data_IF_729277149433
#
_entry.id   IF_729277149433
#
_cell.length_a   1.000
_cell.length_b   1.000
_cell.length_c   1.000
_cell.angle_alpha   90.00
_cell.angle_beta   90.00
_cell.angle_gamma   90.00
#
_symmetry.space_group_name_H-M   'P 1'
#
loop_
_entity.id
_entity.type
_entity.pdbx_description
1 polymer ?
#
# COMPACT_ATOMS: atom_id res chain seq x y z
N UNK A 1 -0.54 -5.19 -6.82
CA UNK A 1 -1.24 -3.77 -6.51
C UNK A 1 -0.32 -2.52 -7.20
N UNK A 2 -0.29 -1.89 -5.50
CA UNK A 2 0.38 -0.79 -6.14
C UNK A 2 1.53 -0.39 -6.83
N UNK A 3 2.91 -1.55 -7.36
CA UNK A 3 3.34 -1.42 -8.48
C UNK A 3 2.71 -1.30 -10.07
N UNK A 4 1.44 -1.82 -9.92
CA UNK A 4 0.89 -1.82 -11.20
C UNK A 4 0.25 -0.83 -11.37
N UNK A 5 -0.13 -0.10 -10.29
CA UNK A 5 -0.97 1.33 -10.19
C UNK A 5 -0.07 2.22 -10.69
N UNK A 6 1.32 2.09 -10.00
CA UNK A 6 2.47 3.13 -10.52
C UNK A 6 2.19 3.14 -12.01
N UNK A 7 2.50 2.04 -12.64
CA UNK A 7 2.67 1.67 -13.94
C UNK A 7 2.05 2.22 -14.91
N UNK A 8 0.40 1.95 -14.72
CA UNK A 8 -0.34 2.59 -15.11
C UNK A 8 -0.78 4.20 -15.54
N UNK A 9 -0.38 4.70 -13.97
CA UNK A 9 -0.50 5.71 -13.43
C UNK A 9 0.93 6.67 -14.68
N UNK A 10 1.76 6.03 -14.63
CA UNK A 10 3.06 6.76 -15.14
C UNK A 10 2.34 7.02 -17.07
N UNK A 11 2.40 5.73 -17.27
CA UNK A 11 1.91 5.71 -18.36
C UNK A 11 0.26 6.56 -19.16
N UNK A 12 -0.50 6.91 -18.05
CA UNK A 12 -1.51 7.54 -18.70
C UNK A 12 -1.19 8.69 -18.34
N UNK A 13 -0.63 9.28 -17.35
CA UNK A 13 0.12 10.67 -17.23
C UNK A 13 0.52 10.92 -18.37
N UNK A 14 2.12 10.49 -18.45
CA UNK A 14 2.90 10.47 -19.91
C UNK A 14 1.95 10.88 -21.21
N UNK A 15 0.79 9.53 -21.27
CA UNK A 15 0.13 10.38 -22.87
C UNK A 15 -1.13 11.08 -22.88
N UNK A 16 -1.02 11.57 -21.80
CA UNK A 16 -2.34 12.34 -21.76
C UNK A 16 -1.86 13.84 -21.09
N UNK A 17 -0.60 13.92 -20.68
CA UNK A 17 -0.57 15.14 -20.54
C UNK A 17 -0.70 15.49 -18.71
N UNK A 18 -1.77 15.05 -18.55
CA UNK A 18 -2.93 15.28 -17.07
C UNK A 18 -2.37 14.35 -16.11
N UNK A 19 -2.24 14.69 -14.82
CA UNK A 19 -2.08 14.04 -13.55
C UNK A 19 -3.52 13.68 -12.75
N UNK A 20 -4.54 14.13 -13.56
CA UNK A 20 -6.15 13.64 -13.24
C UNK A 20 -6.18 12.50 -13.84
N UNK A 21 -5.55 12.32 -14.87
CA UNK A 21 -6.07 11.21 -15.74
C UNK A 21 -4.91 9.91 -15.07
N UNK A 22 -3.77 9.98 -14.70
CA UNK A 22 -2.92 9.38 -14.64
C UNK A 22 -3.47 8.93 -13.09
N UNK A 23 -4.32 9.56 -12.44
CA UNK A 23 -4.68 9.14 -10.72
C UNK A 23 -5.86 8.22 -10.83
N UNK A 24 -6.59 8.60 -11.64
CA UNK A 24 -7.78 7.54 -12.34
C UNK A 24 -7.46 6.66 -12.52
N UNK A 25 -6.53 6.18 -13.76
CA UNK A 25 -5.95 4.67 -14.31
C UNK A 25 -5.05 4.24 -13.17
N UNK A 26 -4.23 4.98 -12.43
CA UNK A 26 -3.56 4.51 -11.55
C UNK A 26 -4.75 3.39 -10.49
N UNK A 27 -5.91 4.43 -10.15
CA UNK A 27 -6.47 3.63 -9.10
C UNK A 27 -7.40 2.65 -9.97
N UNK A 28 -7.98 2.49 -10.69
CA UNK A 28 -8.53 1.86 -11.85
C UNK A 28 -7.97 0.38 -12.14
N UNK A 29 -6.36 0.32 -11.90
CA UNK A 29 -5.37 -0.73 -12.05
C UNK A 29 -5.18 -1.42 -10.92
N UNK A 30 -5.41 -0.47 -10.11
CA UNK A 30 -4.93 -1.32 -8.45
C UNK A 30 -6.59 -1.80 -7.92
N UNK A 31 -8.00 -1.29 -8.64
CA UNK A 31 -9.13 -2.21 -8.28
C UNK A 31 -9.04 -3.27 -9.48
N UNK A 32 -8.70 -3.11 -10.65
CA UNK A 32 -8.84 -4.54 -11.07
C UNK A 32 -7.79 -5.66 -10.38
N UNK A 33 -6.90 -5.55 -10.11
CA UNK A 33 -6.05 -6.64 -9.20
C UNK A 33 -6.67 -6.94 -8.18
N UNK A 34 -7.22 -6.01 -7.62
CA UNK A 34 -7.99 -6.08 -6.69
C UNK A 34 -9.40 -7.13 -6.63
N UNK A 35 -9.80 -7.18 -7.74
CA UNK A 35 -11.09 -8.29 -8.01
C UNK A 35 -10.83 -9.12 -8.35
N UNK A 36 -9.39 -9.21 -9.24
CA UNK A 36 -8.86 -10.05 -9.65
C UNK A 36 -8.46 -11.53 -8.51
N UNK A 37 -7.92 -10.58 -7.37
CA UNK A 37 -7.50 -10.71 -5.81
C UNK A 37 -8.88 -11.52 -5.14
N UNK A 38 -9.68 -11.11 -5.15
CA UNK A 38 -11.38 -11.29 -4.56
C UNK A 38 -11.81 -12.54 -5.76
N UNK A 39 -11.93 -12.85 -7.10
CA UNK A 39 -12.11 -13.91 -7.45
C UNK A 39 -11.20 -15.19 -7.18
N UNK A 40 -9.83 -15.27 -7.49
CA UNK A 40 -9.12 -16.43 -7.22
C UNK A 40 -9.21 -16.46 -5.11
N UNK A 41 -9.85 -16.03 -4.56
CA UNK A 41 -9.66 -16.12 -2.95
C UNK A 41 -11.61 -16.20 -2.28
N UNK A 42 -12.04 -15.72 -3.09
CA UNK A 42 -13.54 -16.18 -3.34
C UNK A 42 -14.27 -17.28 -3.46
N UNK A 43 -13.93 -17.24 -4.72
CA UNK A 43 -14.96 -18.19 -6.07
C UNK A 43 -14.04 -19.39 -6.33
N UNK A 44 -12.34 -19.04 -6.26
CA UNK A 44 -11.99 -20.18 -6.21
C UNK A 44 -10.79 -20.75 -4.82
N UNK A 45 -11.30 -20.35 -3.88
CA UNK A 45 -10.73 -20.15 -2.63
C UNK A 45 -9.90 -20.88 -2.46
N UNK A 46 -8.69 -20.15 -3.57
CA UNK A 46 -7.37 -20.50 -3.39
C UNK A 46 -6.49 -19.69 -2.25
N UNK A 47 -5.51 -19.76 -1.35
CA UNK A 47 -4.70 -19.69 -0.17
C UNK A 47 -4.64 -17.75 -1.19
N UNK A 48 -4.94 -16.80 0.14
CA UNK A 48 -4.95 -15.64 0.26
C UNK A 48 -3.00 -15.21 0.11
N UNK A 49 -2.17 -15.79 0.32
CA UNK A 49 -0.84 -16.13 0.43
C UNK A 49 -0.49 -16.45 -0.70
N UNK A 50 -0.69 -17.18 -1.41
CA UNK A 50 0.06 -17.60 -2.65
C UNK A 50 -1.15 -16.88 -3.78
N UNK A 51 -2.02 -16.55 -3.73
CA UNK A 51 -2.79 -14.93 -4.99
C UNK A 51 -2.10 -14.20 -4.46
N UNK A 52 -1.75 -13.05 -3.82
CA UNK A 52 -1.24 -12.28 -3.49
C UNK A 52 0.33 -12.48 -4.00
N UNK A 53 1.35 -13.85 -3.63
CA UNK A 53 2.60 -13.40 -4.14
C UNK A 53 1.98 -13.74 -5.85
N UNK A 54 1.53 -14.54 -6.16
CA UNK A 54 1.25 -14.57 -7.54
C UNK A 54 0.71 -13.21 -8.60
N UNK A 55 -0.23 -12.29 -7.81
CA UNK A 55 -0.45 -11.43 -8.41
C UNK A 55 0.92 -9.99 -8.34
N UNK A 56 1.81 -10.26 -7.28
CA UNK A 56 3.30 -9.45 -7.12
C UNK A 56 4.00 -9.87 -7.83
N UNK A 57 4.08 -10.74 -8.33
CA UNK A 57 4.88 -12.03 -9.80
C UNK A 57 4.36 -11.04 -10.96
N UNK A 58 2.81 -10.90 -11.32
CA UNK A 58 2.44 -10.29 -12.36
C UNK A 58 2.73 -8.70 -12.04
N UNK A 59 2.20 -8.39 -11.11
CA UNK A 59 2.81 -6.99 -11.05
C UNK A 59 4.06 -6.11 -11.54
N UNK A 60 5.30 -7.20 -11.17
CA UNK A 60 6.85 -6.67 -11.44
C UNK A 60 6.78 -7.23 -13.14
N UNK A 61 6.86 -8.57 -12.95
CA UNK A 61 6.91 -8.79 -14.83
C UNK A 61 5.90 -7.64 -15.50
N UNK A 62 4.57 -7.78 -15.97
CA UNK A 62 3.87 -6.66 -16.33
C UNK A 62 4.27 -5.15 -16.40
N UNK A 63 4.73 -4.53 -15.16
CA UNK A 63 4.99 -3.30 -15.26
C UNK A 63 6.37 -2.87 -15.98
N UNK A 64 7.45 -3.89 -15.87
CA UNK A 64 8.32 -3.74 -16.61
C UNK A 64 7.80 -4.35 -17.88
N UNK A 65 7.48 -4.85 -18.27
CA UNK A 65 6.76 -4.90 -20.01
C UNK A 65 6.15 -4.08 -20.06
N UNK A 66 5.26 -3.49 -20.02
CA UNK A 66 4.53 -2.29 -19.99
C UNK A 66 5.63 -1.08 -20.09
N UNK A 67 6.45 -1.01 -19.30
CA UNK A 67 7.34 0.23 -19.33
C UNK A 67 8.41 0.01 -20.49
N UNK A 68 8.59 -0.77 -21.47
CA UNK A 68 9.58 -1.20 -22.07
C UNK A 68 9.20 -0.82 -23.35
N UNK A 69 7.83 -1.46 -23.35
CA UNK A 69 6.72 -1.39 -24.65
C UNK A 69 6.04 -0.17 -24.92
N UNK A 70 6.09 0.54 -24.00
CA UNK A 70 5.00 1.98 -24.50
C UNK A 70 5.98 2.90 -24.25
N UNK A 71 6.94 2.98 -23.34
CA UNK A 71 7.27 4.31 -23.34
C UNK A 71 8.56 3.95 -22.41
N UNK A 72 9.79 4.39 -22.63
CA UNK A 72 10.90 4.87 -22.05
C UNK A 72 10.87 5.48 -21.00
N UNK A 73 9.78 5.13 -19.78
CA UNK A 73 9.48 6.84 -19.17
C UNK A 73 10.85 7.00 -17.99
N UNK A 74 11.76 6.19 -18.12
CA UNK A 74 13.12 6.19 -17.46
C UNK A 74 13.72 7.34 -18.11
N UNK A 75 13.39 7.83 -19.39
CA UNK A 75 14.33 8.71 -20.48
C UNK A 75 13.46 9.41 -20.64
N UNK A 76 11.85 9.74 -21.31
CA UNK A 76 11.62 10.76 -21.93
C UNK A 76 10.16 11.64 -21.46
N UNK A 77 10.25 11.38 -19.88
CA UNK A 77 9.10 12.28 -19.43
C UNK A 77 9.25 12.53 -17.80
N UNK A 78 8.96 13.71 -17.65
CA UNK A 78 8.66 14.33 -16.60
C UNK A 78 7.24 14.16 -16.18
N UNK A 79 6.78 13.48 -15.16
CA UNK A 79 5.72 12.96 -14.80
C UNK A 79 4.73 13.97 -14.43
N UNK A 80 3.59 14.67 -14.76
CA UNK A 80 2.95 15.40 -14.07
C UNK A 80 2.39 15.17 -12.60
N UNK A 81 3.39 16.50 -11.89
CA UNK A 81 3.57 16.29 -10.17
C UNK A 81 2.39 16.49 -9.85
N UNK A 82 1.68 15.71 -8.81
CA UNK A 82 0.55 16.14 -7.81
C UNK A 82 0.76 17.82 -7.00
N UNK A 83 -0.29 18.25 -6.92
CA UNK A 83 0.01 19.53 -5.97
C UNK A 83 0.40 19.27 -4.16
N UNK A 84 1.49 20.06 -3.93
CA UNK A 84 2.05 19.43 -2.21
C UNK A 84 0.68 19.37 -1.20
N UNK A 85 -0.41 20.24 -1.91
CA UNK A 85 -1.74 20.13 -0.68
C UNK A 85 -2.65 18.58 -0.87
N UNK A 86 -2.32 18.30 -1.88
CA UNK A 86 -2.73 16.99 -2.28
C UNK A 86 -2.58 15.82 -1.35
N UNK A 87 -1.24 15.78 -1.59
CA UNK A 87 -0.37 15.30 -0.63
C UNK A 87 -0.43 15.26 0.90
N UNK A 88 -0.30 16.43 1.40
CA UNK A 88 -0.78 16.28 3.05
C UNK A 88 -2.44 16.29 3.27
N UNK A 89 -2.82 16.27 2.82
CA UNK A 89 -4.55 15.79 2.32
C UNK A 89 -4.53 14.00 2.57
N UNK A 90 -3.60 13.66 1.29
CA UNK A 90 -3.91 12.58 1.38
C UNK A 90 -3.27 11.53 2.40
N UNK A 91 -2.01 12.54 3.05
CA UNK A 91 -1.06 11.74 4.22
C UNK A 91 -1.89 11.67 5.12
N UNK A 92 -2.19 12.91 6.13
CA UNK A 92 -2.31 13.34 7.27
C UNK A 92 -4.37 12.76 7.38
N UNK A 93 -4.86 13.69 6.65
CA UNK A 93 -6.50 13.99 6.43
C UNK A 93 -7.36 12.29 6.22
N UNK A 94 -6.31 11.64 5.34
CA UNK A 94 -7.42 10.33 4.74
C UNK A 94 -6.83 9.69 5.51
N UNK A 95 -6.44 9.27 6.70
CA UNK A 95 -5.72 8.40 7.75
C UNK A 95 -6.84 8.74 9.25
N UNK A 96 -7.08 10.09 8.80
CA UNK A 96 -7.45 10.62 10.17
C UNK A 96 -9.00 10.52 10.11
N UNK A 97 -9.74 10.69 8.76
CA UNK A 97 -11.14 10.66 8.37
C UNK A 97 -11.20 8.62 8.14
N UNK A 98 -10.67 7.65 8.10
CA UNK A 98 -10.50 6.79 8.15
C UNK A 98 -10.42 6.01 9.57
N UNK A 99 -10.04 6.66 10.76
CA UNK A 99 -10.24 6.52 12.01
C UNK A 99 -11.11 7.18 12.62
N UNK A 100 -12.04 8.13 12.15
CA UNK A 100 -13.27 8.55 12.22
C UNK A 100 -14.49 7.50 11.50
N UNK A 101 -14.47 7.06 10.50
CA UNK A 101 -15.40 6.34 9.85
C UNK A 101 -15.04 4.50 10.63
N UNK A 102 -13.78 4.03 11.21
CA UNK A 102 -13.79 2.99 11.54
C UNK A 102 -14.46 2.66 12.85
N UNK A 103 -14.79 3.99 13.33
CA UNK A 103 -14.42 4.33 14.96
C UNK A 103 -16.05 4.65 15.62
N UNK A 104 -16.46 5.94 14.61
CA UNK A 104 -17.38 6.34 15.00
C UNK A 104 -19.00 5.83 13.97
N UNK A 105 -19.12 5.29 12.95
CA UNK A 105 -19.85 5.20 12.06
C UNK A 105 -20.48 3.82 11.88
N UNK A 106 -21.84 3.36 11.47
CA UNK A 106 -22.02 2.21 11.41
C UNK A 106 -21.79 0.93 10.44
N UNK A 107 -21.59 1.95 9.42
CA UNK A 107 -20.74 0.47 8.30
C UNK A 107 -18.99 0.43 9.08
N UNK A 108 -18.28 1.32 9.50
CA UNK A 108 -17.20 1.01 9.86
C UNK A 108 -17.37 0.25 10.84
N UNK A 109 -17.79 0.12 11.76
CA UNK A 109 -17.90 -0.14 13.36
C UNK A 109 -18.84 -1.42 13.09
N UNK A 110 -19.45 -2.05 11.67
CA UNK A 110 -19.40 -3.59 10.84
C UNK A 110 -18.63 -3.93 10.44
N UNK A 111 -17.66 -3.07 10.00
CA UNK A 111 -16.32 -4.14 9.57
C UNK A 111 -15.45 -4.32 10.25
N UNK A 112 -15.32 -3.53 11.64
CA UNK A 112 -14.66 -4.23 12.56
C UNK A 112 -15.09 -5.13 13.53
N UNK A 113 -16.32 -5.69 13.23
CA UNK A 113 -17.08 -6.59 13.64
C UNK A 113 -17.26 -8.10 13.22
N UNK A 114 -17.00 -7.63 11.91
CA UNK A 114 -16.79 -9.07 10.71
C UNK A 114 -15.51 -9.13 10.65
N UNK A 115 -14.50 -8.35 10.94
CA UNK A 115 -13.50 -8.44 11.14
C UNK A 115 -12.69 -9.53 12.32
N UNK A 116 -13.53 -9.49 13.87
CA UNK A 116 -13.22 -9.84 14.33
C UNK A 116 -13.92 -11.31 14.77
N UNK A 117 -15.28 -11.44 14.19
CA UNK A 117 -15.90 -12.55 14.09
C UNK A 117 -16.70 -12.93 13.18
N UNK A 118 -16.79 -13.34 11.67
CA UNK A 118 -17.72 -13.00 10.79
C UNK A 118 -19.01 -14.17 10.90
N UNK A 119 -18.69 -15.32 12.05
CA UNK A 119 -20.05 -15.97 12.43
C UNK A 119 -21.13 -15.47 13.18
N UNK A 120 -20.42 -14.55 14.04
CA UNK A 120 -21.11 -13.38 15.14
C UNK A 120 -22.13 -12.77 14.47
N UNK A 121 -21.37 -12.11 13.54
CA UNK A 121 -21.71 -11.05 12.55
C UNK A 121 -22.85 -11.49 11.40
N UNK A 122 -22.93 -12.51 10.94
CA UNK A 122 -23.81 -13.52 10.24
C UNK A 122 -25.25 -13.89 11.38
N UNK A 123 -24.96 -13.58 12.35
CA UNK A 123 -26.10 -13.79 13.19
C UNK A 123 -26.53 -12.49 13.41
N UNK A 124 -26.01 -12.08 14.05
CA UNK A 124 -26.78 -10.82 13.75
C UNK A 124 -26.91 -9.71 12.90
N UNK A 125 -27.20 -10.34 11.32
CA UNK A 125 -27.68 -10.15 10.21
C UNK A 125 -27.12 -9.32 9.18
N UNK A 126 -25.37 -9.24 9.53
CA UNK A 126 -24.85 -8.39 8.44
C UNK A 126 -23.81 -9.88 7.48
N UNK A 127 -23.87 -9.29 6.27
CA UNK A 127 -23.76 -10.63 5.75
C UNK A 127 -22.16 -9.65 5.20
N UNK A 128 -21.24 -10.91 5.64
CA UNK A 128 -19.80 -10.84 5.66
C UNK A 128 -18.75 -10.72 4.59
N UNK A 129 -19.42 -11.36 3.33
CA UNK A 129 -19.31 -11.29 2.01
C UNK A 129 -19.05 -9.90 1.58
N UNK A 130 -20.33 -8.91 1.79
CA UNK A 130 -20.53 -7.51 1.50
C UNK A 130 -19.23 -6.67 2.01
N UNK A 131 -19.09 -7.46 3.31
CA UNK A 131 -18.32 -6.12 4.19
C UNK A 131 -16.54 -6.27 3.43
N UNK A 132 -16.77 -7.68 3.05
CA UNK A 132 -15.12 -8.24 2.68
C UNK A 132 -15.19 -7.64 1.29
N UNK A 133 -16.03 -7.78 0.39
CA UNK A 133 -16.27 -6.88 -1.04
C UNK A 133 -15.77 -5.36 -0.89
N UNK A 134 -16.63 -5.25 0.22
CA UNK A 134 -16.41 -3.16 0.49
C UNK A 134 -15.05 -3.10 0.81
N UNK A 135 -14.44 -3.59 1.83
CA UNK A 135 -13.37 -3.75 2.37
C UNK A 135 -11.99 -3.44 1.19
N UNK A 136 -12.20 -5.00 0.45
CA UNK A 136 -11.27 -5.01 -0.36
C UNK A 136 -11.68 -3.67 -1.42
N UNK A 137 -12.34 -3.79 -2.44
CA UNK A 137 -12.65 -2.74 -3.26
C UNK A 137 -11.79 -0.95 -2.77
N UNK A 138 -11.99 -0.52 -1.45
CA UNK A 138 -11.40 0.14 -0.58
C UNK A 138 -9.76 0.33 -0.11
N UNK A 139 -9.42 -1.34 -0.11
CA UNK A 139 -7.74 -1.19 -0.02
C UNK A 139 -7.25 -1.61 -1.59
N UNK A 140 -8.04 -1.44 -2.94
CA UNK A 140 -7.56 -1.50 -4.03
C UNK A 140 -7.70 0.67 -4.52
N UNK A 141 -8.46 0.91 -3.95
CA UNK A 141 -8.50 2.29 -3.66
C UNK A 141 -7.18 2.92 -3.20
N UNK A 142 -7.38 2.79 -1.98
CA UNK A 142 -5.91 2.80 -0.86
C UNK A 142 -4.22 2.93 -1.26
N UNK A 143 -4.56 1.21 -2.47
CA UNK A 143 -3.22 0.89 -2.48
C UNK A 143 -3.16 1.55 -4.37
N UNK A 144 -3.77 2.34 -4.62
CA UNK A 144 -3.85 2.83 -6.02
C UNK A 144 -3.24 3.98 -5.89
N UNK A 145 -4.11 4.77 -5.14
CA UNK A 145 -3.28 6.01 -4.19
C UNK A 145 -2.27 6.29 -3.86
N UNK A 146 -2.14 5.05 -3.57
CA UNK A 146 -0.14 4.76 -2.84
C UNK A 146 0.86 4.88 -3.84
N UNK A 147 0.05 3.96 -4.97
CA UNK A 147 1.10 3.83 -6.09
C UNK A 147 1.00 5.24 -6.95
N UNK A 148 -0.02 5.78 -7.12
CA UNK A 148 -0.01 7.12 -8.17
C UNK A 148 0.88 8.58 -6.91
N UNK A 149 0.94 8.43 -5.91
CA UNK A 149 1.41 9.33 -5.05
C UNK A 149 3.17 8.85 -5.27
N UNK A 150 3.91 7.48 -5.07
CA UNK A 150 4.95 7.25 -5.52
C UNK A 150 5.73 7.56 -6.57
N UNK A 151 4.43 7.40 -8.05
CA UNK A 151 4.91 7.74 -8.93
C UNK A 151 5.39 9.34 -9.43
N UNK A 152 4.30 10.25 -8.93
CA UNK A 152 3.96 11.48 -9.29
C UNK A 152 5.64 12.26 -8.40
N UNK A 153 5.38 11.68 -6.90
CA UNK A 153 6.75 12.29 -6.25
C UNK A 153 8.24 11.89 -6.97
N UNK A 154 8.39 11.14 -7.18
CA UNK A 154 9.38 10.63 -8.06
C UNK A 154 9.94 11.38 -8.91
N UNK A 155 8.78 11.92 -9.89
CA UNK A 155 8.54 12.64 -11.12
C UNK A 155 8.94 11.21 -12.45
N UNK A 156 9.35 10.44 -12.27
CA UNK A 156 9.38 9.41 -13.44
C UNK A 156 9.32 7.94 -12.86
N UNK A 157 8.96 6.82 -13.53
CA UNK A 157 8.50 5.60 -13.48
C UNK A 157 9.86 4.96 -13.05
N UNK A 158 9.89 3.80 -12.33
CA UNK A 158 11.20 3.42 -12.24
C UNK A 158 11.00 1.88 -11.77
N UNK A 159 11.28 1.06 -12.29
CA UNK A 159 11.36 -0.80 -12.44
C UNK A 159 11.59 -1.11 -10.74
N UNK A 160 10.29 -1.44 -10.20
CA UNK A 160 10.64 -1.80 -9.25
C UNK A 160 10.25 -0.74 -7.63
N UNK A 161 9.82 0.43 -7.89
CA UNK A 161 9.93 1.87 -7.24
C UNK A 161 9.13 1.45 -6.15
N UNK A 162 8.35 0.70 -6.26
CA UNK A 162 7.85 0.40 -4.65
C UNK A 162 8.22 0.02 -3.35
N UNK A 163 9.74 -0.50 -3.96
CA UNK A 163 10.68 -0.51 -2.55
C UNK A 163 10.10 -1.54 -1.67
N UNK A 164 9.41 -2.33 -1.93
CA UNK A 164 9.07 -3.03 -0.71
C UNK A 164 7.37 -2.04 0.03
N UNK A 165 7.47 -1.71 0.04
CA UNK A 165 6.21 -0.28 0.78
C UNK A 165 5.18 -1.69 1.13
N UNK A 166 4.91 -1.94 0.23
CA UNK A 166 3.84 -3.28 0.90
C UNK A 166 3.70 -4.20 1.76
N UNK A 167 4.99 -4.81 2.12
CA UNK A 167 5.81 -5.04 3.24
C UNK A 167 5.64 -4.43 4.60
N UNK A 168 6.41 -3.17 4.21
CA UNK A 168 6.42 -2.60 5.47
C UNK A 168 5.28 -2.24 5.67
N UNK A 169 3.96 -1.98 4.63
CA UNK A 169 2.67 -1.59 5.51
C UNK A 169 2.14 -3.22 6.09
N UNK A 170 2.37 -4.12 6.16
CA UNK A 170 2.03 -5.49 6.59
C UNK A 170 2.68 -5.35 7.82
N UNK A 171 4.10 -4.91 8.24
CA UNK A 171 4.92 -4.93 9.12
C UNK A 171 4.27 -3.81 10.47
N UNK A 172 4.22 -2.74 10.04
CA UNK A 172 3.23 -1.49 11.01
C UNK A 172 1.74 -2.39 10.80
N UNK A 173 0.44 -2.69 10.13
CA UNK A 173 -0.29 -3.44 10.45
C UNK A 173 0.22 -4.20 11.72
N UNK A 174 1.08 -5.36 11.48
CA UNK A 174 1.20 -6.39 12.54
C UNK A 174 1.76 -5.45 14.09
N UNK A 175 2.60 -4.68 13.72
CA UNK A 175 3.04 -3.64 15.08
C UNK A 175 2.32 -2.69 15.54
N UNK A 176 0.84 -2.94 14.44
CA UNK A 176 -0.26 -1.99 15.31
C UNK A 176 -0.95 -2.59 16.02
N UNK A 177 -0.86 -3.69 15.90
CA UNK A 177 -1.92 -5.39 16.69
C UNK A 177 -3.21 -5.10 16.23
N UNK A 178 -3.35 -4.82 14.77
CA UNK A 178 -4.39 -4.76 13.85
C UNK A 178 -5.60 -3.72 14.56
N UNK A 179 -5.24 -2.97 15.37
CA UNK A 179 -5.71 -1.49 15.04
C UNK A 179 -5.06 -0.12 14.51
N UNK A 180 -6.52 0.63 14.28
CA UNK A 180 -6.10 1.80 13.32
C UNK A 180 -4.97 2.52 13.99
N UNK A 181 -5.45 3.04 15.45
CA UNK A 181 -4.61 4.17 16.05
C UNK A 181 -2.79 3.45 15.77
N UNK A 182 -2.37 2.60 16.75
CA UNK A 182 -1.10 1.92 16.93
C UNK A 182 -0.48 1.77 15.21
N UNK A 183 -1.39 0.94 14.21
CA UNK A 183 -1.04 0.95 12.75
C UNK A 183 -0.35 2.35 12.30
N UNK A 184 -1.33 3.30 12.38
CA UNK A 184 -0.73 4.57 11.36
C UNK A 184 0.13 5.32 12.60
N UNK A 185 0.03 4.87 14.00
CA UNK A 185 1.53 5.57 14.25
C UNK A 185 2.76 4.48 13.93
N UNK A 186 2.90 3.40 13.68
CA UNK A 186 3.56 2.76 13.11
C UNK A 186 4.11 3.20 11.77
N UNK A 187 2.95 3.34 11.11
CA UNK A 187 3.43 3.78 9.46
C UNK A 187 3.63 5.54 8.72
N UNK A 188 3.89 6.11 10.00
CA UNK A 188 4.26 7.23 10.37
C UNK A 188 5.99 7.23 10.83
N UNK A 189 6.16 6.05 11.63
CA UNK A 189 7.42 5.66 12.18
C UNK A 189 8.18 4.95 11.07
N UNK A 190 7.89 4.13 10.61
CA UNK A 190 8.23 4.13 9.09
C UNK A 190 8.85 5.07 7.95
N UNK A 191 7.71 6.27 7.81
CA UNK A 191 7.73 7.10 6.68
C UNK A 191 8.89 8.25 7.19
N UNK A 192 9.09 8.21 8.73
CA UNK A 192 10.05 9.01 9.20
C UNK A 192 11.40 8.41 8.90
N UNK A 193 11.55 6.76 9.37
CA UNK A 193 13.03 6.57 9.13
C UNK A 193 13.48 6.10 7.18
N UNK A 194 12.23 6.31 6.56
CA UNK A 194 12.83 6.48 4.81
C UNK A 194 12.88 8.23 4.72
N UNK A 195 12.57 8.63 5.34
CA UNK A 195 12.76 10.28 5.04
C UNK A 195 14.09 10.42 5.62
N UNK A 196 14.82 10.20 6.96
CA UNK A 196 15.94 10.19 7.04
C UNK A 196 17.13 9.44 6.08
N UNK A 197 16.15 8.55 6.25
CA UNK A 197 17.44 7.72 4.94
C UNK A 197 17.58 8.86 3.46
N UNK A 198 16.62 9.33 3.01
CA UNK A 198 16.73 9.72 2.07
C UNK A 198 17.71 11.07 2.38
N UNK A 199 17.61 11.63 3.31
CA UNK A 199 18.24 12.87 3.57
C UNK A 199 20.15 13.10 4.04
N UNK A 200 19.97 11.77 4.86
CA UNK A 200 21.24 10.85 5.21
C UNK A 200 22.23 10.55 4.07
N UNK A 201 21.29 10.38 2.75
CA UNK A 201 22.13 9.35 1.45
C UNK A 201 23.10 10.24 1.50
N UNK A 202 24.36 10.01 1.32
CA UNK A 202 25.24 10.64 0.47
C UNK A 202 25.90 11.57 1.64
N UNK A 203 25.42 11.55 2.96
CA UNK A 203 26.43 12.37 3.91
C UNK A 203 27.63 11.60 4.33
N UNK A 204 28.56 12.25 4.63
CA UNK A 204 29.78 11.17 5.65
C UNK A 204 29.19 11.25 6.88
N UNK A 205 29.40 10.45 7.22
CA UNK A 205 29.16 10.42 8.84
C UNK A 205 30.79 9.65 9.34
N UNK A 206 31.31 10.47 10.30
CA UNK A 206 32.31 10.33 11.35
C UNK A 206 33.54 10.20 10.50
N UNK A 207 33.68 11.51 9.10
CA UNK A 207 34.81 10.92 8.06
C UNK A 207 34.58 10.08 7.14
N UNK A 208 33.38 9.24 7.30
CA UNK A 208 33.76 7.83 6.06
C UNK A 208 32.61 8.11 5.49
N UNK A 209 33.08 7.67 4.32
CA UNK A 209 31.91 7.76 3.08
C UNK A 209 31.14 6.04 3.43
N UNK A 210 30.19 6.29 4.15
CA UNK A 210 29.21 4.81 4.40
C UNK A 210 29.11 4.77 2.65
N UNK A 211 28.99 3.57 2.20
CA UNK A 211 28.21 3.25 1.11
C UNK A 211 26.51 3.19 1.12
N UNK A 212 25.68 3.60 0.22
CA UNK A 212 24.32 3.50 0.43
C UNK A 212 23.72 2.63 0.52
N UNK A 213 23.84 1.66 0.38
CA UNK A 213 23.45 0.35 0.85
C UNK A 213 23.01 0.40 2.93
N UNK A 214 24.49 0.64 3.71
CA UNK A 214 23.77 0.78 5.16
C UNK A 214 22.90 1.55 5.15
N UNK A 215 22.69 2.60 4.33
CA UNK A 215 21.10 3.47 4.54
C UNK A 215 19.64 2.98 4.20
N UNK A 216 20.15 2.87 3.11
CA UNK A 216 18.95 1.27 2.40
C UNK A 216 18.45 0.42 3.54
N UNK A 217 19.52 0.02 4.65
CA UNK A 217 19.38 -0.97 5.15
C UNK A 217 18.16 -0.18 6.50
N UNK A 218 18.60 0.82 6.75
CA UNK A 218 17.89 1.47 8.15
C UNK A 218 16.14 0.71 8.09
N UNK A 219 15.74 0.98 7.49
CA UNK A 219 13.82 1.04 7.71
C UNK A 219 13.92 -0.91 7.63
N UNK A 220 14.61 -1.45 7.14
CA UNK A 220 14.47 -2.49 7.26
C UNK A 220 15.04 -3.38 8.95
N UNK A 221 16.20 -3.24 9.35
CA UNK A 221 16.54 -3.28 10.39
C UNK A 221 16.09 -2.85 11.30
N UNK A 222 14.89 -1.40 11.27
CA UNK A 222 13.99 -1.20 12.13
C UNK A 222 12.63 -1.79 11.97
N UNK A 223 12.39 -2.33 11.09
CA UNK A 223 11.47 -3.38 11.26
C UNK A 223 11.44 -4.71 11.91
N UNK A 224 12.97 -5.25 11.63
CA UNK A 224 13.39 -6.57 12.79
C UNK A 224 13.28 -5.83 14.05
N UNK A 225 14.27 -5.01 14.34
CA UNK A 225 14.27 -4.68 15.84
C UNK A 225 12.54 -3.82 15.90
N UNK A 226 11.91 -3.46 15.78
CA UNK A 226 10.48 -3.21 16.16
C UNK A 226 9.63 -4.56 16.28
N UNK A 227 9.79 -5.08 14.70
CA UNK A 227 8.94 -6.90 15.45
C UNK A 227 9.79 -7.61 16.77
N UNK A 228 11.31 -7.57 16.94
CA UNK A 228 11.59 -8.57 18.10
C UNK A 228 11.53 -8.03 19.42
N UNK A 229 11.28 -6.54 19.45
CA UNK A 229 10.96 -5.55 20.59
C UNK A 229 9.68 -6.01 21.27
N UNK A 230 9.07 -5.49 20.14
CA UNK A 230 7.19 -5.38 20.74
C UNK A 230 6.03 -6.39 20.05
N UNK A 231 6.63 -7.37 19.57
CA UNK A 231 5.89 -8.68 19.81
C UNK A 231 5.44 -9.15 21.20
N UNK A 232 4.26 -8.12 22.02
CA UNK A 232 3.55 -8.52 22.58
C UNK A 232 2.16 -9.12 21.95
N UNK A 233 1.60 -10.28 22.75
CA UNK A 233 0.27 -11.06 22.25
C UNK A 233 -0.56 -10.27 21.06
N UNK A 234 -0.35 -10.71 19.84
CA UNK A 234 -0.73 -9.52 19.26
C UNK A 234 -1.96 -10.99 18.61
N UNK A 235 -3.32 -10.80 18.74
CA UNK A 235 -4.09 -11.93 18.22
C UNK A 235 -4.49 -11.69 17.18
N UNK A 236 -4.36 -11.73 15.76
CA UNK A 236 -4.98 -11.89 14.41
C UNK A 236 -6.12 -12.19 14.46
N UNK A 237 -6.95 -11.23 13.62
CA UNK A 237 -8.38 -11.27 13.08
C UNK A 237 -8.70 -13.19 12.90
N UNK A 238 -9.93 -13.72 13.46
CA UNK A 238 -10.10 -15.04 13.34
C UNK A 238 -10.35 -15.53 11.92
N UNK A 239 -11.03 -14.56 11.34
CA UNK A 239 -11.71 -14.54 9.54
C UNK A 239 -10.25 -14.66 8.93
N UNK A 240 -9.50 -14.03 9.19
CA UNK A 240 -7.71 -13.68 8.31
C UNK A 240 -7.52 -15.04 7.24
N UNK A 241 -7.40 -15.15 5.86
CA UNK A 241 -6.70 -16.67 5.04
C UNK A 241 -7.84 -17.20 4.70
N UNK A 242 -9.19 -17.17 5.38
CA UNK A 242 -10.29 -17.84 5.79
C UNK A 242 -11.30 -17.37 4.41
N UNK A 243 -11.56 -18.37 3.37
CA UNK A 243 -12.41 -17.63 2.55
C UNK A 243 -13.90 -18.28 3.33
#
# INVERSE_FOLDING_TARGET
KMLMAACAAALAAASSGNAAVGLLVGIAAALLMSLAHWLFTQTYKLDHIVSGMALNLVAVGGSNFLNKRFTDLSATGQIPQLPLPVYYVLAFGLPAILLVYATRTRPGLRMLAVGSDPGKSRQMGVDPLRVRLLGLIGTGVFTGLAGVLIVSNAGRFTDGMTGGKGYIALAALILGRWRPVPAAAAALLFGMFEALQIQFQGTPLLGARLPSEFWLCIPYVVTIVAMAGLLGQSRAPAGLGKP
#
